data_IF_569486645277
#
_entry.id   IF_569486645277
#
_cell.length_a   1.000
_cell.length_b   1.000
_cell.length_c   1.000
_cell.angle_alpha   90.00
_cell.angle_beta   90.00
_cell.angle_gamma   90.00
#
_symmetry.space_group_name_H-M   'P 1'
#
loop_
_entity.id
_entity.type
_entity.pdbx_description
1 polymer ?
#
# COMPACT_ATOMS: atom_id res chain seq x y z
N UNK A 1 -12.41 4.59 -32.08
CA UNK A 1 -11.15 4.11 -32.58
C UNK A 1 -9.61 4.84 -31.28
N UNK A 2 -10.04 6.27 -31.94
CA UNK A 2 -8.43 6.83 -30.92
C UNK A 2 -9.13 7.22 -29.34
N UNK A 3 -10.42 7.09 -29.07
CA UNK A 3 -11.15 7.28 -28.07
C UNK A 3 -10.42 6.41 -27.02
N UNK A 4 -10.90 5.16 -27.55
CA UNK A 4 -10.11 3.70 -26.56
C UNK A 4 -8.49 3.62 -26.55
N UNK A 5 -7.80 3.84 -27.17
CA UNK A 5 -6.65 4.32 -27.20
C UNK A 5 -6.02 5.52 -25.82
N UNK A 6 -6.84 6.81 -26.44
CA UNK A 6 -6.78 7.79 -25.06
C UNK A 6 -7.12 7.16 -23.81
N UNK A 7 -8.03 6.20 -23.67
CA UNK A 7 -8.63 5.83 -22.54
C UNK A 7 -7.87 5.07 -21.89
N UNK A 8 -6.84 3.89 -22.55
CA UNK A 8 -5.90 3.46 -22.34
C UNK A 8 -4.79 4.10 -21.55
N UNK A 9 -4.44 5.57 -22.19
CA UNK A 9 -3.07 5.84 -21.34
C UNK A 9 -3.73 7.26 -20.50
N UNK A 10 -4.88 6.91 -19.67
CA UNK A 10 -5.57 8.13 -19.48
C UNK A 10 -4.62 7.50 -17.65
N UNK A 11 -3.71 7.96 -17.37
CA UNK A 11 -3.03 7.72 -15.80
C UNK A 11 -3.59 8.19 -15.10
N UNK A 12 -4.91 8.77 -15.09
CA UNK A 12 -5.56 9.27 -14.03
C UNK A 12 -6.36 8.23 -13.73
N UNK A 13 -6.80 7.75 -14.32
CA UNK A 13 -7.70 6.39 -14.16
C UNK A 13 -7.47 5.29 -13.17
N UNK A 14 -8.22 5.35 -12.12
CA UNK A 14 -7.88 4.06 -10.89
C UNK A 14 -7.38 3.00 -11.64
N UNK A 15 -8.03 2.32 -12.64
CA UNK A 15 -7.35 1.34 -13.26
C UNK A 15 -5.73 1.21 -13.25
N UNK A 16 -5.25 2.37 -13.35
CA UNK A 16 -3.74 2.27 -14.21
C UNK A 16 -2.92 2.53 -12.71
N UNK A 17 -3.98 2.50 -11.52
CA UNK A 17 -3.33 2.93 -10.47
C UNK A 17 -2.83 1.40 -9.93
N UNK A 18 -2.02 1.16 -9.41
CA UNK A 18 -1.59 -0.43 -8.78
C UNK A 18 -1.40 -0.29 -7.48
N UNK A 19 -1.42 -1.11 -6.50
CA UNK A 19 -1.47 -1.16 -5.37
C UNK A 19 -0.73 -2.70 -4.51
N UNK A 20 0.36 -2.83 -3.55
CA UNK A 20 0.42 -3.80 -3.39
C UNK A 20 0.04 -3.83 -2.18
N UNK A 21 -0.97 -4.28 -1.17
CA UNK A 21 -0.93 -4.51 0.18
C UNK A 21 -0.93 -5.67 0.58
N UNK A 22 -0.14 -5.39 1.85
CA UNK A 22 1.05 -6.62 2.71
C UNK A 22 0.15 -6.29 4.16
N UNK A 23 -0.36 -7.39 4.88
CA UNK A 23 -0.89 -7.84 6.05
C UNK A 23 -0.91 -9.57 6.39
N UNK A 24 -0.72 -9.47 7.55
CA UNK A 24 -0.48 -11.06 7.57
C UNK A 24 -1.92 -12.16 7.89
N UNK A 25 -2.50 -10.74 8.49
CA UNK A 25 -4.04 -11.23 8.80
C UNK A 25 -4.96 -11.31 7.57
N UNK A 26 -5.49 -13.18 7.18
CA UNK A 26 -6.19 -13.23 6.24
C UNK A 26 -7.35 -12.13 6.12
N UNK A 27 -7.95 -11.90 6.90
CA UNK A 27 -9.45 -11.35 7.39
C UNK A 27 -8.71 -9.66 6.46
N UNK A 28 -8.17 -9.65 7.19
CA UNK A 28 -7.61 -8.33 6.96
C UNK A 28 -7.35 -7.72 5.64
N UNK A 29 -6.38 -8.80 5.17
CA UNK A 29 -6.02 -8.70 4.13
C UNK A 29 -6.80 -8.52 2.84
N UNK A 30 -7.80 -9.31 3.08
CA UNK A 30 -9.08 -9.72 2.13
C UNK A 30 -9.99 -8.56 2.26
N UNK A 31 -10.29 -7.84 3.22
CA UNK A 31 -11.29 -6.72 3.94
C UNK A 31 -10.73 -5.63 2.83
N UNK A 32 -9.28 -5.14 2.95
CA UNK A 32 -8.90 -3.92 2.56
C UNK A 32 -8.48 -4.15 0.89
N UNK A 33 -8.39 -5.43 0.17
CA UNK A 33 -8.30 -5.68 -0.90
C UNK A 33 -9.46 -5.13 -1.84
N UNK A 34 -10.66 -5.97 -1.20
CA UNK A 34 -11.68 -5.57 -1.44
C UNK A 34 -12.82 -4.35 -1.51
N UNK A 35 -12.25 -3.57 -0.57
CA UNK A 35 -12.49 -2.07 -0.29
C UNK A 35 -11.89 -1.73 -1.66
N UNK A 36 -10.68 -1.84 -2.04
CA UNK A 36 -10.01 -1.22 -3.04
C UNK A 36 -9.85 -1.62 -4.61
N UNK A 37 -10.59 -2.89 -4.98
CA UNK A 37 -10.96 -3.44 -5.93
C UNK A 37 -12.37 -2.39 -6.08
N UNK A 38 -13.31 -2.42 -5.20
CA UNK A 38 -14.49 -1.47 -5.29
C UNK A 38 -14.19 -0.47 -6.07
N UNK A 39 -13.15 0.22 -5.73
CA UNK A 39 -12.52 1.61 -6.28
C UNK A 39 -11.72 1.27 -7.72
N UNK A 40 -11.96 0.26 -8.12
CA UNK A 40 -11.03 0.23 -9.03
C UNK A 40 -9.86 0.35 -9.18
N UNK A 41 -8.89 -0.15 -8.09
CA UNK A 41 -7.43 -0.35 -8.70
C UNK A 41 -7.53 -1.55 -8.79
N UNK A 42 -6.04 -1.66 -9.46
CA UNK A 42 -5.28 -3.17 -9.54
C UNK A 42 -4.80 -3.33 -8.31
N UNK A 43 -4.90 -4.48 -7.26
CA UNK A 43 -4.36 -5.12 -5.87
C UNK A 43 -3.35 -6.51 -6.24
N UNK A 44 -2.68 -6.11 -5.99
CA UNK A 44 -1.72 -7.58 -5.53
C UNK A 44 -1.83 -7.44 -3.85
N UNK A 45 -1.69 -8.80 -3.36
CA UNK A 45 -1.50 -8.76 -1.88
C UNK A 45 -0.32 -9.84 -1.35
N UNK A 46 -0.07 -9.64 -0.30
CA UNK A 46 0.93 -10.43 0.47
C UNK A 46 1.03 -10.49 1.66
N UNK A 47 1.47 -11.39 2.32
CA UNK A 47 1.48 -12.12 4.02
C UNK A 47 2.32 -11.48 4.50
N UNK A 48 3.71 -11.21 4.27
CA UNK A 48 4.74 -11.36 4.59
C UNK A 48 6.14 -9.99 3.94
N UNK A 49 6.96 -9.62 4.92
CA UNK A 49 7.84 -8.95 4.08
C UNK A 49 8.56 -9.41 3.16
N UNK A 50 8.80 -10.83 2.67
CA UNK A 50 9.36 -11.44 1.91
C UNK A 50 8.93 -12.05 0.60
N UNK A 51 7.16 -12.22 1.34
CA UNK A 51 6.55 -11.98 -0.12
C UNK A 51 6.48 -10.86 -0.69
N UNK A 52 6.01 -9.86 0.04
CA UNK A 52 6.03 -8.00 -0.65
C UNK A 52 7.08 -7.82 -1.49
N UNK A 53 8.49 -8.34 -1.19
CA UNK A 53 9.67 -7.64 -2.06
C UNK A 53 9.88 -9.03 -3.14
N UNK A 54 9.01 -9.97 -3.31
CA UNK A 54 9.21 -10.89 -4.54
C UNK A 54 7.87 -9.83 -5.04
N UNK A 55 7.14 -9.12 -4.63
CA UNK A 55 6.68 -8.64 -5.87
C UNK A 55 7.21 -7.71 -6.43
N UNK A 56 7.47 -6.99 -5.64
CA UNK A 56 8.15 -5.36 -5.79
C UNK A 56 9.12 -6.45 -7.01
N UNK A 57 10.38 -7.42 -6.77
CA UNK A 57 10.91 -7.34 -7.73
C UNK A 57 10.41 -7.37 -9.30
N UNK A 58 8.78 -7.54 -9.37
CA UNK A 58 8.58 -8.39 -10.40
C UNK A 58 7.97 -7.42 -11.09
N UNK A 59 7.24 -6.46 -10.28
CA UNK A 59 6.53 -5.12 -11.05
C UNK A 59 6.36 -3.63 -9.63
N UNK A 60 6.31 -2.64 -10.78
CA UNK A 60 6.36 -1.22 -10.01
C UNK A 60 4.75 -1.02 -9.55
N UNK A 61 4.67 -0.43 -8.74
CA UNK A 61 3.13 0.14 -7.96
C UNK A 61 3.13 1.39 -7.93
N UNK A 62 2.17 1.63 -7.62
CA UNK A 62 1.53 3.15 -7.36
C UNK A 62 2.03 3.58 -6.00
N UNK A 63 1.22 2.59 -5.08
CA UNK A 63 1.39 2.20 -3.92
C UNK A 63 1.68 1.31 -2.93
N UNK A 64 2.31 1.04 -1.62
CA UNK A 64 2.36 -0.38 -1.15
C UNK A 64 1.59 0.35 0.40
N UNK A 65 1.17 -0.60 0.68
CA UNK A 65 -0.14 0.00 1.86
C UNK A 65 0.56 -1.76 2.71
N UNK A 66 0.99 -1.18 3.69
CA UNK A 66 1.27 -2.22 4.30
C UNK A 66 1.32 -2.03 6.10
N UNK A 67 1.18 -3.44 6.78
CA UNK A 67 0.91 -3.28 8.48
C UNK A 67 2.57 -3.13 8.85
N UNK A 68 2.24 -2.20 10.16
CA UNK A 68 3.91 -2.22 10.69
C UNK A 68 4.33 -3.23 11.02
N UNK A 69 3.63 -4.51 11.84
CA UNK A 69 4.17 -5.58 11.79
C UNK A 69 3.92 -6.81 11.31
N UNK A 70 4.57 -7.67 10.82
CA UNK A 70 4.22 -8.88 9.92
C UNK A 70 5.05 -9.71 10.54
N UNK A 71 4.79 -11.18 10.25
CA UNK A 71 5.73 -12.31 10.57
C UNK A 71 7.22 -12.08 11.09
N UNK A 72 7.86 -11.51 9.69
CA UNK A 72 9.37 -11.82 9.22
C UNK A 72 9.72 -10.00 9.28
N UNK A 73 9.55 -8.76 9.45
CA UNK A 73 9.93 -7.74 9.77
C UNK A 73 8.59 -6.87 9.86
N UNK A 74 8.87 -5.72 9.58
CA UNK A 74 8.02 -4.78 9.90
C UNK A 74 7.85 -4.01 8.60
N UNK A 75 7.07 -3.36 8.85
CA UNK A 75 6.18 -1.97 7.81
C UNK A 75 7.83 -1.15 7.24
N UNK A 76 8.80 -0.64 8.53
CA UNK A 76 9.44 0.03 8.20
C UNK A 76 10.79 -0.65 7.11
N UNK A 77 10.96 -2.27 7.67
CA UNK A 77 11.97 -3.22 5.97
C UNK A 77 11.18 -2.54 4.46
N UNK A 78 10.05 -2.46 4.53
CA UNK A 78 9.60 -2.29 3.29
C UNK A 78 9.74 -0.92 2.97
N UNK A 79 9.87 0.09 3.97
CA UNK A 79 10.14 1.07 3.32
C UNK A 79 11.46 1.35 3.34
N UNK A 80 12.41 0.91 4.15
CA UNK A 80 14.01 0.62 3.66
C UNK A 80 14.31 0.24 1.87
N UNK A 81 13.83 -0.92 1.80
CA UNK A 81 13.80 -1.56 0.99
C UNK A 81 13.43 -0.68 -0.81
N UNK A 82 12.18 0.10 -0.74
CA UNK A 82 11.82 1.33 -1.32
C UNK A 82 12.78 2.06 -1.42
N UNK A 83 13.27 3.13 -0.33
CA UNK A 83 14.90 3.46 -0.15
C UNK A 83 15.80 3.30 -0.79
N UNK A 84 16.17 2.18 -0.19
CA UNK A 84 17.04 1.61 -1.03
C UNK A 84 17.54 1.24 -2.48
N UNK A 85 16.44 0.77 -2.97
CA UNK A 85 16.13 0.99 -4.39
C UNK A 85 15.92 1.57 -5.33
N UNK A 86 15.75 3.12 -4.94
CA UNK A 86 15.45 4.36 -5.03
C UNK A 86 13.84 4.15 -6.12
N UNK A 87 12.76 3.57 -5.34
CA UNK A 87 11.72 3.45 -5.80
C UNK A 87 10.54 4.11 -5.61
N UNK A 88 9.96 4.23 -6.31
CA UNK A 88 8.39 5.71 -6.13
C UNK A 88 7.39 5.34 -5.84
N UNK A 89 7.10 4.09 -5.10
CA UNK A 89 5.94 3.73 -4.34
C UNK A 89 5.83 4.33 -3.44
N UNK A 90 4.41 4.87 -2.93
CA UNK A 90 4.24 5.92 -1.97
C UNK A 90 3.58 4.75 -0.68
N UNK A 91 4.55 4.77 0.36
CA UNK A 91 4.28 4.23 0.89
C UNK A 91 3.22 4.34 2.81
N UNK A 92 2.43 3.51 2.59
CA UNK A 92 1.04 3.78 3.61
C UNK A 92 1.33 2.54 4.86
N UNK A 93 1.33 3.45 6.19
CA UNK A 93 1.87 2.44 7.51
C UNK A 93 0.90 2.11 7.59
N UNK A 94 -0.06 1.11 8.60
CA UNK A 94 -1.06 0.80 9.26
C UNK A 94 -0.64 0.13 10.55
N UNK A 95 -0.77 0.92 11.68
CA UNK A 95 -0.02 1.00 12.65
C UNK A 95 -1.09 0.35 13.95
N UNK A 96 -0.55 -0.08 14.87
CA UNK A 96 -1.80 -0.74 16.05
C UNK A 96 -2.03 0.60 17.07
N UNK A 97 -3.00 0.58 17.59
CA UNK A 97 -4.16 2.00 18.16
C UNK A 97 -2.98 2.32 19.28
N UNK A 98 -2.71 3.01 19.81
CA UNK A 98 -2.22 4.15 20.68
C UNK A 98 -0.57 4.20 20.22
N UNK A 99 -0.07 3.56 19.26
CA UNK A 99 1.02 3.54 18.69
C UNK A 99 1.94 4.67 18.17
N UNK A 100 1.71 5.73 18.80
CA UNK A 100 1.84 7.11 18.12
C UNK A 100 3.47 7.07 17.97
N UNK A 101 4.06 6.66 18.39
CA UNK A 101 5.85 6.37 18.44
C UNK A 101 6.04 5.76 17.19
N UNK A 102 5.39 4.81 16.83
CA UNK A 102 5.23 3.54 15.39
C UNK A 102 4.69 4.55 13.97
N UNK A 103 3.94 5.37 14.39
CA UNK A 103 3.69 6.30 13.15
C UNK A 103 4.76 7.63 12.94
N UNK A 104 5.25 7.75 14.07
CA UNK A 104 6.41 9.06 13.62
C UNK A 104 7.32 8.16 13.27
N UNK A 105 7.80 7.00 13.59
CA UNK A 105 8.77 6.55 12.54
C UNK A 105 8.80 6.17 11.32
N UNK A 106 7.11 5.92 11.11
CA UNK A 106 6.87 5.77 9.55
C UNK A 106 7.36 6.64 8.79
N UNK A 107 6.75 7.84 9.48
CA UNK A 107 7.07 9.50 8.63
C UNK A 107 8.04 9.55 8.66
N UNK A 108 8.87 9.43 9.29
CA UNK A 108 10.69 9.59 9.08
C UNK A 108 11.08 8.93 8.71
N UNK A 109 10.57 7.49 8.11
CA UNK A 109 10.86 6.13 7.15
C UNK A 109 10.99 6.57 6.18
N UNK A 110 10.11 8.20 5.95
CA UNK A 110 9.47 7.89 4.19
C UNK A 110 8.13 7.61 3.88
N UNK A 111 7.31 7.48 5.08
CA UNK A 111 6.50 6.66 4.37
C UNK A 111 5.21 8.31 4.29
N UNK A 112 4.22 7.95 3.34
CA UNK A 112 3.45 8.70 2.81
C UNK A 112 2.38 9.30 3.98
N UNK A 113 1.69 8.45 4.84
CA UNK A 113 0.86 8.57 5.26
C UNK A 113 0.78 7.30 6.63
N UNK A 114 0.08 7.27 7.57
CA UNK A 114 0.09 6.10 8.00
C UNK A 114 -1.60 6.29 8.52
N UNK A 115 -2.08 4.81 9.00
CA UNK A 115 -3.51 4.54 9.41
C UNK A 115 -3.33 3.72 10.53
N UNK A 116 -4.19 3.74 11.94
CA UNK A 116 -4.27 3.53 13.00
C UNK A 116 -5.43 2.74 13.12
N UNK A 117 -5.54 1.40 13.61
CA UNK A 117 -5.98 0.22 13.59
C UNK A 117 -7.38 0.63 14.64
N UNK A 118 -8.18 0.15 14.73
CA UNK A 118 -8.84 0.02 13.73
C UNK A 118 -9.26 0.49 12.69
N UNK A 119 -9.02 0.28 11.62
CA UNK A 119 -9.32 1.17 10.22
C UNK A 119 -10.14 1.70 10.28
N UNK A 120 -10.73 2.64 10.07
CA UNK A 120 -11.81 3.53 9.33
C UNK A 120 -11.71 3.59 7.85
N UNK A 121 -12.61 2.73 7.36
CA UNK A 121 -12.73 2.06 5.69
C UNK A 121 -12.68 3.34 4.65
N UNK A 122 -13.30 4.26 5.25
CA UNK A 122 -13.33 5.67 4.70
C UNK A 122 -12.55 6.60 4.37
N UNK A 123 -11.50 6.24 6.17
CA UNK A 123 -10.38 7.53 5.60
C UNK A 123 -9.10 6.41 5.35
N UNK A 124 -9.47 5.42 4.76
CA UNK A 124 -8.75 4.29 4.42
C UNK A 124 -8.56 4.50 2.69
N UNK A 125 -9.72 4.80 2.44
CA UNK A 125 -10.18 5.37 0.51
C UNK A 125 -9.76 6.43 0.66
N UNK A 126 -9.93 7.41 1.52
CA UNK A 126 -9.31 8.90 1.12
C UNK A 126 -7.80 9.02 1.35
N UNK A 127 -7.36 8.17 2.08
CA UNK A 127 -5.60 8.11 2.27
C UNK A 127 -4.84 7.49 0.82
N UNK A 128 -5.10 6.39 0.49
CA UNK A 128 -5.00 5.41 -0.70
C UNK A 128 -5.04 6.69 -2.18
N UNK A 129 -6.86 7.62 -2.54
CA UNK A 129 -6.94 8.41 -3.22
C UNK A 129 -6.14 9.31 -3.27
N UNK A 130 -5.48 10.00 -2.22
CA UNK A 130 -4.24 11.05 -2.37
C UNK A 130 -2.90 10.81 -2.59
N UNK A 131 -2.47 9.43 -2.60
CA UNK A 131 -1.12 9.33 -2.59
C UNK A 131 -0.95 8.68 -4.19
#
# INVERSE_FOLDING_TARGET
MHGSIERVFDMSSPAYFSLLVVDDEPDLRTLYELTLLREGYDIETAGSVEEARLHLQDRVYSAVITDMRLPDGTGLDLLSYLESNARREKAIVITAYGSAENAVEALKAGAYDYLTKPVDLKQFRAVVASA
#
